data_IF_124461742674
#
_entry.id   IF_124461742674
#
_cell.length_a   1.000
_cell.length_b   1.000
_cell.length_c   1.000
_cell.angle_alpha   90.00
_cell.angle_beta   90.00
_cell.angle_gamma   90.00
#
_symmetry.space_group_name_H-M   'P 1'
#
loop_
_entity.id
_entity.type
_entity.pdbx_description
1 polymer ?
#
# COMPACT_ATOMS: atom_id res chain seq x y z
N UNK A 1 32.19 10.82 6.01
CA UNK A 1 31.23 11.92 5.93
C UNK A 1 29.97 10.49 5.41
N UNK A 2 28.85 11.19 6.16
CA UNK A 2 27.91 10.12 5.44
C UNK A 2 26.91 10.98 4.23
N UNK A 3 27.05 10.58 3.46
CA UNK A 3 26.41 11.07 1.87
C UNK A 3 25.19 11.50 2.04
N UNK A 4 24.01 12.42 2.15
CA UNK A 4 22.90 11.97 2.46
C UNK A 4 22.54 12.38 0.77
N UNK A 5 21.76 11.28 0.21
CA UNK A 5 21.19 11.14 -0.89
C UNK A 5 20.00 12.14 -1.20
N UNK A 6 19.72 13.54 -1.72
CA UNK A 6 18.72 14.22 -2.26
C UNK A 6 18.00 13.93 -3.55
N UNK A 7 16.88 13.46 -3.34
CA UNK A 7 15.89 12.79 -4.59
C UNK A 7 14.77 13.90 -4.96
N UNK A 8 14.78 14.66 -6.34
CA UNK A 8 13.89 15.58 -6.51
C UNK A 8 12.54 14.27 -7.35
N UNK A 9 11.49 13.99 -6.65
CA UNK A 9 10.52 13.17 -7.14
C UNK A 9 9.85 13.69 -8.17
N UNK A 10 9.62 13.42 -9.46
CA UNK A 10 8.72 14.34 -10.41
C UNK A 10 7.83 13.10 -10.81
N UNK A 11 6.42 13.39 -11.07
CA UNK A 11 5.46 12.17 -11.55
C UNK A 11 5.49 12.22 -12.79
N UNK A 12 6.23 11.08 -13.33
CA UNK A 12 6.60 11.19 -15.08
C UNK A 12 5.13 10.71 -15.77
N UNK A 13 4.52 10.11 -14.96
CA UNK A 13 3.25 9.07 -15.49
C UNK A 13 2.40 9.88 -15.52
N UNK A 14 2.19 11.54 -15.11
CA UNK A 14 1.18 12.57 -15.02
C UNK A 14 1.39 13.54 -16.47
N UNK A 15 2.48 13.44 -17.24
CA UNK A 15 3.05 14.26 -18.11
C UNK A 15 1.69 13.37 -19.18
N UNK A 16 1.28 14.65 -19.64
CA UNK A 16 0.14 14.84 -21.28
C UNK A 16 1.64 14.14 -22.56
N UNK A 17 1.54 13.21 -22.84
CA UNK A 17 2.42 13.06 -24.26
C UNK A 17 2.11 13.53 -25.16
N UNK A 18 1.02 14.14 -26.01
CA UNK A 18 0.84 15.13 -26.66
C UNK A 18 1.12 16.44 -26.82
N UNK A 19 0.97 17.18 -25.39
CA UNK A 19 1.66 18.47 -25.44
C UNK A 19 3.15 18.19 -25.06
N UNK A 20 3.68 17.14 -24.31
CA UNK A 20 5.08 16.77 -24.41
C UNK A 20 5.92 17.26 -25.88
N UNK A 21 5.44 16.12 -26.87
CA UNK A 21 5.95 15.81 -27.76
C UNK A 21 5.71 17.18 -29.03
N UNK A 22 4.52 18.11 -28.67
CA UNK A 22 4.40 19.61 -29.10
C UNK A 22 5.93 20.42 -28.87
N UNK A 23 6.05 20.45 -27.59
CA UNK A 23 6.79 21.19 -26.97
C UNK A 23 8.29 20.29 -27.84
N UNK A 24 8.33 19.19 -27.49
CA UNK A 24 9.52 18.72 -28.34
C UNK A 24 9.61 19.37 -29.25
N UNK A 25 8.99 18.94 -30.89
CA UNK A 25 8.98 19.81 -31.79
C UNK A 25 9.57 21.18 -31.99
N UNK A 26 8.72 22.07 -31.26
CA UNK A 26 9.25 23.58 -30.90
C UNK A 26 10.95 24.01 -30.06
N UNK A 27 11.03 22.95 -29.43
CA UNK A 27 12.71 22.84 -28.77
C UNK A 27 14.00 23.80 -29.64
N UNK A 28 14.74 24.09 -29.23
CA UNK A 28 15.44 24.90 -29.73
C UNK A 28 16.64 23.79 -30.51
N UNK A 29 16.60 22.50 -29.64
CA UNK A 29 17.25 21.37 -30.21
C UNK A 29 16.51 20.95 -31.72
N UNK A 30 15.44 21.42 -32.46
CA UNK A 30 14.96 20.62 -33.87
C UNK A 30 15.17 21.76 -34.74
N UNK A 31 14.97 23.45 -33.96
CA UNK A 31 14.70 24.18 -34.73
C UNK A 31 16.72 25.04 -35.06
N UNK A 32 17.14 24.62 -34.02
CA UNK A 32 18.86 25.15 -34.26
C UNK A 32 19.67 24.56 -33.59
N UNK A 33 19.90 23.90 -33.52
CA UNK A 33 21.24 22.34 -33.20
C UNK A 33 22.70 23.38 -33.74
N UNK A 34 22.99 23.38 -32.13
CA UNK A 34 24.29 23.89 -31.99
C UNK A 34 25.43 22.47 -32.86
N UNK A 35 26.30 23.35 -33.01
CA UNK A 35 27.24 22.42 -34.31
C UNK A 35 28.56 22.06 -33.51
N UNK A 36 28.64 22.37 -32.27
CA UNK A 36 29.80 21.73 -31.53
C UNK A 36 29.33 20.28 -30.70
N UNK A 37 29.67 19.44 -30.87
CA UNK A 37 29.23 18.23 -30.05
C UNK A 37 28.89 18.58 -28.79
N UNK A 38 30.46 18.98 -27.74
CA UNK A 38 29.69 19.63 -26.18
C UNK A 38 28.52 20.30 -25.97
N UNK A 39 28.26 21.24 -26.86
CA UNK A 39 26.94 22.30 -27.01
C UNK A 39 25.75 21.90 -27.02
N UNK A 40 25.90 20.87 -27.98
CA UNK A 40 24.74 20.63 -28.68
C UNK A 40 24.33 19.34 -27.29
N UNK A 41 24.86 18.84 -26.61
CA UNK A 41 24.81 17.52 -25.01
C UNK A 41 24.36 18.49 -24.33
N UNK A 42 25.27 19.84 -23.78
CA UNK A 42 24.53 20.95 -23.18
C UNK A 42 23.12 21.32 -24.01
N UNK A 43 23.04 21.72 -24.91
CA UNK A 43 21.78 22.27 -25.16
C UNK A 43 20.59 20.71 -24.85
N UNK A 44 21.03 19.84 -25.23
CA UNK A 44 19.94 18.65 -25.49
C UNK A 44 19.65 18.65 -23.77
N UNK A 45 20.95 18.60 -22.98
CA UNK A 45 20.20 18.45 -21.32
C UNK A 45 19.84 19.39 -20.57
N UNK A 46 19.80 21.22 -21.32
CA UNK A 46 18.99 21.88 -20.77
C UNK A 46 17.64 22.01 -21.42
N UNK A 47 17.31 22.02 -22.36
CA UNK A 47 15.95 21.61 -23.11
C UNK A 47 14.77 21.01 -22.65
N UNK A 48 15.81 19.52 -22.22
CA UNK A 48 14.72 17.94 -21.49
C UNK A 48 14.81 18.47 -20.11
N UNK A 49 15.50 19.19 -19.79
CA UNK A 49 15.75 19.44 -18.14
C UNK A 49 14.24 20.70 -18.22
N UNK A 50 14.04 21.60 -18.79
CA UNK A 50 13.32 22.88 -18.66
C UNK A 50 11.63 22.44 -19.46
N UNK A 51 11.44 21.37 -20.00
CA UNK A 51 10.32 20.25 -21.13
C UNK A 51 10.06 20.03 -19.67
N UNK A 52 11.02 18.73 -18.80
CA UNK A 52 10.25 18.24 -17.83
C UNK A 52 9.71 18.78 -16.54
N UNK A 53 10.21 20.10 -16.31
CA UNK A 53 10.08 20.87 -15.43
C UNK A 53 8.99 21.62 -15.56
N UNK A 54 8.31 21.61 -16.69
CA UNK A 54 7.14 22.21 -17.34
C UNK A 54 6.00 21.58 -17.29
N UNK A 55 6.79 20.57 -17.70
CA UNK A 55 5.55 19.04 -17.58
C UNK A 55 5.12 18.41 -16.30
N UNK A 56 6.37 18.41 -15.55
CA UNK A 56 6.40 17.50 -14.29
C UNK A 56 6.82 18.30 -13.43
N UNK A 57 6.85 19.07 -12.94
CA UNK A 57 7.60 20.03 -11.86
C UNK A 57 7.71 19.18 -10.54
N UNK A 58 8.73 18.79 -9.97
CA UNK A 58 9.49 18.50 -8.81
C UNK A 58 8.76 18.59 -7.65
N UNK A 59 7.88 17.60 -6.69
CA UNK A 59 6.85 18.01 -6.08
C UNK A 59 7.45 17.79 -4.37
N UNK A 60 8.59 17.60 -4.33
CA UNK A 60 9.10 17.86 -2.86
C UNK A 60 10.76 17.40 -2.90
N UNK A 61 11.65 17.75 -2.27
CA UNK A 61 12.98 17.30 -2.20
C UNK A 61 13.19 16.19 -0.81
N UNK A 62 13.22 15.02 -1.09
CA UNK A 62 13.34 14.32 -0.46
C UNK A 62 14.57 13.75 -0.04
N UNK A 63 14.98 14.18 1.13
CA UNK A 63 16.48 13.49 2.00
C UNK A 63 16.60 12.16 2.31
N UNK A 64 16.85 11.23 1.45
CA UNK A 64 17.38 10.14 1.90
C UNK A 64 18.03 9.96 3.44
N UNK A 65 17.71 9.42 4.37
CA UNK A 65 18.17 9.09 5.40
C UNK A 65 19.52 8.29 5.54
N UNK A 66 20.90 8.76 5.79
CA UNK A 66 21.72 8.39 6.16
C UNK A 66 21.92 6.95 6.86
N UNK A 67 22.93 5.98 5.81
CA UNK A 67 23.15 5.03 6.36
C UNK A 67 23.12 4.67 7.64
N UNK A 68 22.50 4.13 8.37
CA UNK A 68 22.59 3.83 9.64
C UNK A 68 23.45 2.76 10.18
N UNK A 69 24.91 3.25 11.09
CA UNK A 69 26.05 2.46 10.93
C UNK A 69 25.64 1.32 11.81
N UNK A 70 24.65 1.51 12.73
CA UNK A 70 24.16 0.47 14.01
C UNK A 70 22.93 -0.30 13.60
N UNK A 71 22.78 -0.33 12.27
CA UNK A 71 21.64 -0.83 11.35
C UNK A 71 21.99 -2.22 10.60
N UNK A 72 22.67 -2.67 10.92
CA UNK A 72 23.34 -4.49 10.44
C UNK A 72 22.39 -5.19 9.69
N UNK A 73 22.56 -5.96 8.83
CA UNK A 73 22.17 -6.98 8.20
C UNK A 73 21.44 -8.20 9.23
N UNK A 74 22.09 -8.08 10.01
CA UNK A 74 22.38 -9.25 11.33
C UNK A 74 20.90 -8.74 11.77
N UNK A 75 20.70 -7.28 12.20
CA UNK A 75 19.42 -6.38 12.87
C UNK A 75 18.11 -6.88 12.28
N UNK A 76 18.91 -6.69 11.03
CA UNK A 76 17.30 -6.91 10.17
C UNK A 76 16.91 -8.69 10.24
N UNK A 77 17.72 -9.44 9.95
CA UNK A 77 17.49 -10.43 10.13
C UNK A 77 16.74 -10.87 11.63
N UNK A 78 17.93 -10.37 12.43
CA UNK A 78 16.78 -11.04 13.39
C UNK A 78 15.50 -10.49 13.85
N UNK A 79 15.14 -9.36 13.01
CA UNK A 79 14.12 -8.39 13.29
C UNK A 79 13.18 -9.61 12.88
N UNK A 80 13.27 -9.76 11.25
CA UNK A 80 12.50 -10.66 10.20
C UNK A 80 12.35 -11.95 11.42
N UNK A 81 13.13 -12.76 11.64
CA UNK A 81 12.67 -13.81 12.44
C UNK A 81 11.67 -13.74 13.97
N UNK A 82 11.87 -12.76 14.82
CA UNK A 82 11.12 -12.48 15.59
C UNK A 82 9.42 -12.42 14.74
N UNK A 83 9.08 -11.57 13.64
CA UNK A 83 8.18 -10.78 13.29
C UNK A 83 7.60 -12.53 12.71
N UNK A 84 8.27 -13.63 12.08
CA UNK A 84 8.07 -14.77 11.50
C UNK A 84 7.52 -15.86 12.81
N UNK A 85 8.27 -15.45 14.18
CA UNK A 85 7.97 -16.16 15.30
C UNK A 85 6.84 -15.90 15.65
N UNK A 86 6.47 -14.52 15.84
CA UNK A 86 5.08 -13.21 16.17
C UNK A 86 4.11 -13.80 15.28
N UNK A 87 4.51 -14.40 13.99
CA UNK A 87 3.20 -14.53 13.24
C UNK A 87 3.12 -16.54 13.22
N UNK A 88 3.94 -17.08 14.28
CA UNK A 88 3.31 -18.63 14.47
C UNK A 88 2.35 -18.53 15.06
N UNK A 89 1.28 -19.03 15.04
CA UNK A 89 -0.21 -18.80 15.08
C UNK A 89 -0.14 -19.24 16.84
N UNK A 90 -0.45 -17.91 17.45
CA UNK A 90 -0.49 -18.83 19.09
C UNK A 90 -1.90 -19.11 19.25
N UNK A 91 -1.98 -20.29 18.94
CA UNK A 91 -3.01 -21.35 18.81
C UNK A 91 -2.76 -21.93 20.25
N UNK A 92 -3.16 -21.01 21.71
CA UNK A 92 -3.59 -21.35 22.77
C UNK A 92 -4.38 -20.40 24.04
N UNK A 93 -5.27 -20.58 24.36
CA UNK A 93 -6.07 -20.56 25.04
C UNK A 93 -7.02 -18.60 25.19
N UNK A 94 -7.89 -19.01 23.88
CA UNK A 94 -9.26 -18.36 24.21
C UNK A 94 -10.34 -19.17 24.74
N UNK A 95 -10.59 -19.42 25.71
CA UNK A 95 -11.87 -20.07 26.67
C UNK A 95 -12.86 -21.13 25.46
N UNK A 96 -12.91 -21.86 25.89
CA UNK A 96 -14.49 -22.41 24.77
C UNK A 96 -15.50 -21.57 25.27
N UNK A 97 -16.03 -20.94 25.78
CA UNK A 97 -17.45 -20.42 26.15
C UNK A 97 -16.86 -18.24 25.95
N UNK A 98 -15.93 -18.07 25.26
CA UNK A 98 -15.79 -16.56 25.33
C UNK A 98 -15.83 -16.09 23.65
N UNK A 99 -16.70 -16.35 23.16
CA UNK A 99 -17.42 -15.99 21.81
C UNK A 99 -18.77 -16.55 21.80
N UNK A 100 -19.36 -15.43 20.62
CA UNK A 100 -20.57 -15.98 21.01
C UNK A 100 -21.03 -16.33 19.36
N UNK A 101 -21.83 -17.72 19.59
CA UNK A 101 -21.85 -18.72 18.17
C UNK A 101 -23.16 -17.90 17.32
N UNK A 102 -22.48 -17.92 15.89
CA UNK A 102 -23.91 -17.26 15.26
C UNK A 102 -24.58 -17.86 15.08
N UNK A 103 -25.41 -19.28 15.66
CA UNK A 103 -26.61 -19.93 15.51
C UNK A 103 -27.29 -18.78 16.88
N UNK A 104 -26.58 -18.09 17.77
CA UNK A 104 -27.45 -17.19 18.57
C UNK A 104 -28.27 -16.25 17.79
N UNK A 105 -27.69 -15.89 16.35
CA UNK A 105 -28.87 -14.68 15.74
C UNK A 105 -30.07 -15.48 15.26
N UNK A 106 -31.26 -14.80 15.64
CA UNK A 106 -32.31 -14.97 15.58
C UNK A 106 -32.36 -14.56 13.92
N UNK A 107 -33.17 -15.92 13.30
CA UNK A 107 -33.69 -16.04 11.61
C UNK A 107 -34.24 -14.74 11.08
N UNK A 108 -34.41 -13.85 11.79
CA UNK A 108 -35.27 -12.60 11.22
C UNK A 108 -34.69 -11.67 10.70
N UNK A 109 -33.28 -11.86 11.55
CA UNK A 109 -31.91 -10.63 11.16
C UNK A 109 -31.43 -10.65 9.80
N UNK A 110 -31.26 -10.00 9.32
CA UNK A 110 -31.15 -10.07 7.82
C UNK A 110 -29.51 -10.07 7.60
N UNK A 111 -29.35 -9.11 8.08
CA UNK A 111 -28.08 -8.10 8.64
C UNK A 111 -27.46 -7.63 9.63
N UNK A 112 -25.95 -8.37 10.26
CA UNK A 112 -25.27 -8.13 11.65
C UNK A 112 -24.02 -7.50 10.89
N UNK A 113 -24.11 -6.27 11.99
CA UNK A 113 -22.80 -5.66 12.25
C UNK A 113 -21.76 -5.93 12.88
N UNK A 114 -20.63 -6.40 13.09
CA UNK A 114 -19.80 -7.37 14.37
C UNK A 114 -18.93 -6.14 14.42
N UNK A 115 -18.74 -5.51 15.76
CA UNK A 115 -17.92 -4.92 16.50
C UNK A 115 -17.48 -5.48 17.43
N UNK A 116 -16.18 -5.77 17.51
CA UNK A 116 -15.26 -6.16 18.67
C UNK A 116 -13.65 -6.73 18.33
N UNK A 117 -14.26 -7.49 17.22
CA UNK A 117 -12.65 -7.50 16.64
C UNK A 117 -12.09 -6.64 15.92
N UNK A 118 -10.93 -6.38 15.64
CA UNK A 118 -10.09 -5.60 14.83
C UNK A 118 -9.73 -5.98 13.93
N UNK A 119 -9.68 -6.98 13.05
CA UNK A 119 -9.30 -7.61 11.74
C UNK A 119 -10.41 -6.88 11.24
N UNK A 120 -10.39 -6.39 10.00
CA UNK A 120 -11.42 -5.84 9.23
C UNK A 120 -11.65 -6.80 7.41
N UNK A 121 -12.68 -7.18 7.61
CA UNK A 121 -12.99 -8.56 6.68
C UNK A 121 -14.66 -7.80 5.81
N UNK A 122 -13.98 -6.60 5.10
CA UNK A 122 -15.16 -6.18 4.16
C UNK A 122 -15.10 -6.52 3.18
N UNK A 123 -14.93 -8.02 2.40
CA UNK A 123 -15.14 -8.73 1.14
C UNK A 123 -16.61 -8.65 0.46
N UNK A 124 -16.66 -7.54 0.27
CA UNK A 124 -18.60 -7.26 -0.40
C UNK A 124 -18.82 -7.52 -1.99
N UNK A 125 -16.85 -8.31 -2.39
CA UNK A 125 -17.29 -8.19 -3.51
C UNK A 125 -16.68 -9.42 -4.53
N UNK A 126 -16.59 -10.89 -3.58
CA UNK A 126 -15.93 -11.62 -4.22
C UNK A 126 -17.11 -12.61 -5.01
N UNK A 127 -17.52 -12.82 -5.94
CA UNK A 127 -18.37 -12.90 -6.97
C UNK A 127 -19.03 -14.19 -6.71
N UNK A 128 -17.98 -15.24 -6.72
CA UNK A 128 -18.10 -16.69 -6.02
C UNK A 128 -17.68 -17.29 -4.83
N UNK A 129 -17.79 -16.36 -3.66
CA UNK A 129 -17.13 -17.16 -2.50
C UNK A 129 -18.55 -17.47 -1.99
N UNK A 130 -18.64 -19.13 -1.57
CA UNK A 130 -19.64 -19.26 -0.48
C UNK A 130 -19.52 -19.62 0.92
N UNK A 131 -18.30 -18.64 1.01
CA UNK A 131 -17.72 -18.59 2.67
C UNK A 131 -17.59 -17.23 2.93
N UNK A 132 -18.35 -16.34 4.01
CA UNK A 132 -18.13 -15.47 4.37
C UNK A 132 -19.20 -15.43 5.66
N UNK A 133 -19.09 -15.48 6.67
CA UNK A 133 -17.88 -15.35 7.75
C UNK A 133 -17.06 -16.40 8.67
N UNK A 134 -15.73 -16.14 9.16
CA UNK A 134 -15.13 -17.11 9.88
C UNK A 134 -15.00 -15.99 11.28
N UNK A 135 -15.73 -16.60 12.11
CA UNK A 135 -15.23 -16.56 13.75
C UNK A 135 -13.77 -17.17 13.41
N UNK A 136 -13.03 -17.41 14.33
CA UNK A 136 -11.53 -18.02 14.49
C UNK A 136 -12.71 -19.62 15.09
N UNK A 137 -13.18 -20.58 14.60
CA UNK A 137 -13.89 -21.60 15.09
C UNK A 137 -14.84 -21.75 14.57
N UNK A 138 -15.43 -20.94 13.61
CA UNK A 138 -16.73 -21.46 12.98
C UNK A 138 -16.45 -21.75 11.80
N UNK A 139 -17.75 -23.03 11.33
CA UNK A 139 -17.22 -24.09 9.98
C UNK A 139 -18.39 -23.55 9.26
N UNK A 140 -19.43 -22.71 9.19
CA UNK A 140 -20.51 -23.10 8.36
C UNK A 140 -20.01 -22.07 7.07
N UNK A 141 -20.81 -22.74 6.17
CA UNK A 141 -20.64 -22.27 4.26
C UNK A 141 -21.88 -21.63 4.79
N UNK A 142 -21.78 -20.74 3.59
CA UNK A 142 -23.44 -19.65 3.33
C UNK A 142 -24.41 -20.47 3.15
N UNK A 143 -25.81 -20.54 3.94
CA UNK A 143 -27.31 -20.77 3.31
C UNK A 143 -28.03 -19.48 2.21
N UNK A 144 -28.46 -20.07 1.20
CA UNK A 144 -29.63 -18.84 0.82
C UNK A 144 -30.83 -18.61 2.93
N UNK A 145 -30.98 -17.47 2.82
CA UNK A 145 -31.40 -17.00 3.71
C UNK A 145 -30.98 -16.58 5.22
N UNK A 146 -29.95 -17.35 5.27
CA UNK A 146 -28.78 -16.68 6.54
C UNK A 146 -28.61 -15.29 6.51
N UNK A 147 -28.64 -14.79 7.63
CA UNK A 147 -28.27 -13.16 7.60
C UNK A 147 -26.84 -12.84 7.78
N UNK A 148 -26.52 -11.66 6.58
CA UNK A 148 -25.14 -11.36 6.24
C UNK A 148 -24.50 -10.48 7.67
N UNK A 149 -23.03 -11.32 7.93
CA UNK A 149 -22.45 -10.27 8.55
C UNK A 149 -21.43 -9.56 8.23
N UNK A 150 -20.92 -8.44 8.55
CA UNK A 150 -19.95 -7.53 8.26
C UNK A 150 -19.21 -6.93 9.28
N UNK A 151 -18.05 -6.96 9.60
CA UNK A 151 -16.98 -7.17 10.25
C UNK A 151 -15.75 -5.49 10.16
N UNK A 152 -16.33 -4.52 10.52
CA UNK A 152 -15.21 -3.72 9.69
C UNK A 152 -14.27 -3.09 10.15
N UNK A 153 -13.67 -3.84 11.06
CA UNK A 153 -12.67 -3.84 12.07
C UNK A 153 -12.56 -2.82 12.81
N UNK A 154 -11.43 -2.34 13.24
CA UNK A 154 -10.99 -1.31 13.70
C UNK A 154 -10.75 -0.12 13.20
N UNK A 155 -10.77 1.47 13.60
CA UNK A 155 -10.80 2.43 12.65
C UNK A 155 -8.68 3.14 12.94
N UNK A 156 -8.60 2.16 13.47
CA UNK A 156 -6.82 2.20 14.35
C UNK A 156 -6.57 0.98 14.34
N UNK A 157 -5.06 0.58 13.96
CA UNK A 157 -4.09 -0.51 14.40
C UNK A 157 -4.01 -0.62 16.35
N UNK A 158 -4.90 -0.88 17.20
CA UNK A 158 -4.37 -1.22 18.63
C UNK A 158 -3.37 -2.04 18.38
N UNK A 159 -3.14 -2.94 17.78
CA UNK A 159 -1.99 -3.88 18.13
C UNK A 159 -1.19 -4.00 16.78
N UNK A 160 -0.14 -4.69 16.82
CA UNK A 160 1.09 -4.88 15.46
C UNK A 160 0.55 -6.40 15.28
N UNK A 161 -0.75 -6.78 15.07
CA UNK A 161 -1.16 -8.41 14.71
C UNK A 161 -1.31 -8.11 13.46
N UNK A 162 -1.57 -9.63 12.35
CA UNK A 162 -1.99 -9.51 11.11
C UNK A 162 -3.31 -9.02 10.77
N UNK A 163 -4.14 -9.61 11.82
CA UNK A 163 -5.99 -9.11 11.96
C UNK A 163 -5.80 -7.55 11.58
N UNK A 164 -4.85 -6.87 12.09
CA UNK A 164 -4.77 -5.81 12.15
C UNK A 164 -3.95 -4.69 11.09
N UNK A 165 -3.45 -5.65 10.40
CA UNK A 165 -2.56 -5.61 9.09
C UNK A 165 -3.41 -5.10 8.21
N UNK A 166 -4.18 -5.14 7.75
CA UNK A 166 -5.37 -5.35 6.27
C UNK A 166 -5.71 -3.47 6.50
N UNK A 167 -5.77 -3.49 5.44
CA UNK A 167 -6.35 -1.78 4.79
C UNK A 167 -7.97 -1.42 5.40
N UNK A 168 -7.97 -0.98 6.39
CA UNK A 168 -8.91 -0.25 6.66
C UNK A 168 -9.89 0.54 5.73
#
# INVERSE_FOLDING_TARGET
MSVTKTIRPRKLSAINIEDFLSDIRLSRQCTDPAVVVCDLVEQYNNEICLLLDKHAPSLKTVVLRPHQPWFSNDLLQAKRARRAAEMAPRAANRGEHSYIPENFLPNCINLVIWGHEHDCQLDLFKKDAKKLIIQPGSSRIFQPGSSRIIQPGSSIATSLIFGESKQK
#
